data_IF_760769957032
#
_entry.id   IF_760769957032
#
_cell.length_a   1.000
_cell.length_b   1.000
_cell.length_c   1.000
_cell.angle_alpha   90.00
_cell.angle_beta   90.00
_cell.angle_gamma   90.00
#
_symmetry.space_group_name_H-M   'P 1'
#
loop_
_entity.id
_entity.type
_entity.pdbx_description
1 polymer ?
#
# COMPACT_ATOMS: atom_id res chain seq x y z
N UNK A 1 -10.80 -2.80 2.22
CA UNK A 1 -9.81 -2.57 1.99
C UNK A 1 -10.09 -0.77 2.17
N UNK A 2 -9.90 -0.42 3.26
CA UNK A 2 -9.36 1.10 3.51
C UNK A 2 -8.14 1.30 3.47
N UNK A 3 -7.23 2.54 3.42
CA UNK A 3 -6.22 3.22 3.74
C UNK A 3 -4.79 2.69 4.26
N UNK A 4 -5.48 2.08 4.95
CA UNK A 4 -4.56 1.63 6.19
C UNK A 4 -4.32 0.26 5.69
N UNK A 5 -5.33 -0.50 5.36
CA UNK A 5 -5.22 -1.98 4.97
C UNK A 5 -3.90 -2.17 3.65
N UNK A 6 -4.23 -1.03 2.39
CA UNK A 6 -3.62 -0.68 1.81
C UNK A 6 -2.17 -0.73 1.70
N UNK A 7 -1.81 0.38 2.93
CA UNK A 7 -0.49 1.15 2.84
C UNK A 7 0.18 -0.21 4.06
N UNK A 8 -0.75 -1.19 4.69
CA UNK A 8 0.38 -2.33 5.22
C UNK A 8 0.22 -3.42 4.14
N UNK A 9 -0.34 -3.80 3.29
CA UNK A 9 -0.06 -4.66 2.22
C UNK A 9 1.16 -4.24 1.60
N UNK A 10 1.16 -2.64 0.76
CA UNK A 10 2.05 -2.48 0.05
C UNK A 10 3.56 -2.25 1.46
N UNK A 11 3.72 -2.08 2.45
CA UNK A 11 4.76 -2.71 3.31
C UNK A 11 4.86 -4.31 3.12
N UNK A 12 4.49 -4.51 3.48
CA UNK A 12 4.43 -6.08 3.49
C UNK A 12 4.97 -6.64 2.09
N UNK A 13 4.93 -5.95 0.73
CA UNK A 13 5.50 -6.60 -0.49
C UNK A 13 6.52 -5.78 -0.47
N UNK A 14 7.15 -4.61 -0.23
CA UNK A 14 8.42 -3.76 -0.23
C UNK A 14 8.96 -4.99 0.85
N UNK A 15 8.58 -5.37 1.97
CA UNK A 15 9.57 -5.95 2.31
C UNK A 15 10.00 -7.41 2.01
N UNK A 16 8.89 -8.15 1.54
CA UNK A 16 9.18 -9.54 0.65
C UNK A 16 10.19 -9.34 -0.28
N UNK A 17 10.21 -8.24 -0.65
CA UNK A 17 11.46 -7.96 -1.68
C UNK A 17 12.58 -7.28 -1.48
N UNK A 18 12.51 -7.53 -0.03
CA UNK A 18 14.13 -7.11 0.45
C UNK A 18 14.54 -5.37 0.38
N UNK A 19 13.17 -4.29 0.07
CA UNK A 19 13.68 -3.18 -0.15
C UNK A 19 13.42 -2.43 0.44
N UNK A 20 14.79 -1.73 0.76
CA UNK A 20 14.10 -0.30 2.11
C UNK A 20 13.46 0.49 1.43
N UNK A 21 12.78 1.23 3.09
CA UNK A 21 11.97 2.17 2.23
C UNK A 21 12.62 3.56 1.82
N UNK A 22 14.24 3.89 2.25
CA UNK A 22 14.90 4.70 1.47
C UNK A 22 14.66 4.67 -0.62
N UNK A 23 15.68 3.13 -0.49
CA UNK A 23 15.39 2.54 -1.66
C UNK A 23 13.90 2.86 -2.49
N UNK A 24 12.69 2.26 -1.92
CA UNK A 24 11.86 3.18 -2.73
C UNK A 24 11.36 4.14 -2.73
N UNK A 25 11.35 5.26 -1.45
CA UNK A 25 11.83 6.56 -1.84
C UNK A 25 12.52 6.96 -2.84
N UNK A 26 14.14 6.76 -3.25
CA UNK A 26 14.57 7.40 -4.13
C UNK A 26 14.20 6.89 -5.29
N UNK A 27 13.61 5.46 -6.03
CA UNK A 27 13.16 4.77 -6.87
C UNK A 27 11.80 5.63 -7.52
N UNK A 28 10.82 5.74 -6.87
CA UNK A 28 9.65 6.38 -6.69
C UNK A 28 9.70 8.25 -7.03
N UNK A 29 10.35 8.92 -6.12
CA UNK A 29 10.40 9.96 -6.25
C UNK A 29 10.19 10.92 -5.26
N UNK A 30 9.83 10.48 -3.81
CA UNK A 30 9.40 10.88 -2.96
C UNK A 30 10.36 10.75 -1.62
N UNK A 31 10.32 11.35 -0.65
CA UNK A 31 10.80 11.39 0.62
C UNK A 31 10.74 10.04 1.56
N UNK A 32 11.63 9.48 1.96
CA UNK A 32 11.71 8.39 3.08
C UNK A 32 10.75 8.51 4.03
N UNK A 33 10.59 9.86 4.63
CA UNK A 33 9.75 10.32 5.64
C UNK A 33 7.72 10.17 4.93
N UNK A 34 7.71 10.34 3.44
CA UNK A 34 6.32 10.21 2.99
C UNK A 34 6.33 8.63 2.80
N UNK A 35 7.44 7.41 3.08
CA UNK A 35 7.15 6.57 2.73
C UNK A 35 6.70 6.19 4.24
N UNK A 36 7.45 6.57 5.04
CA UNK A 36 7.00 5.86 6.47
C UNK A 36 5.84 6.21 6.88
N UNK A 37 5.57 7.35 6.50
CA UNK A 37 4.19 7.64 7.05
C UNK A 37 3.15 7.71 6.25
N UNK A 38 3.34 6.85 4.63
CA UNK A 38 2.62 6.14 4.48
C UNK A 38 1.88 4.98 5.29
N UNK A 39 3.38 4.03 5.16
CA UNK A 39 3.36 2.68 5.55
C UNK A 39 2.50 2.74 7.18
N UNK A 40 3.01 3.99 8.03
CA UNK A 40 2.07 3.85 9.40
C UNK A 40 0.89 4.26 9.09
N UNK A 41 0.20 4.61 7.76
CA UNK A 41 -1.33 4.80 7.63
C UNK A 41 -1.66 6.47 8.63
N UNK A 42 -0.29 7.16 8.14
CA UNK A 42 -0.63 8.69 8.97
C UNK A 42 -1.87 9.15 7.56
N UNK A 43 -2.78 9.36 7.62
CA UNK A 43 -3.66 9.93 6.97
C UNK A 43 -3.11 11.61 6.31
N UNK A 44 -3.03 11.92 5.33
CA UNK A 44 -2.45 12.81 4.92
C UNK A 44 -1.70 13.29 3.30
N UNK A 45 -0.14 11.92 4.10
CA UNK A 45 0.70 12.55 3.29
C UNK A 45 0.84 12.32 1.39
N UNK A 46 0.37 11.23 1.38
CA UNK A 46 0.51 10.51 0.04
C UNK A 46 -0.78 10.27 -0.66
N UNK A 47 -0.61 11.47 -2.30
CA UNK A 47 -1.35 11.62 -2.89
C UNK A 47 -1.58 10.35 -4.09
N UNK A 48 -3.04 10.09 -4.27
CA UNK A 48 -2.83 8.66 -4.79
C UNK A 48 -1.91 8.54 -6.19
N UNK A 49 -1.43 9.40 -7.17
CA UNK A 49 -0.29 8.96 -8.19
C UNK A 49 1.19 8.98 -7.53
N UNK A 50 1.25 9.18 -5.70
CA UNK A 50 2.21 8.03 -5.45
C UNK A 50 2.44 7.14 -5.01
N UNK A 51 0.88 6.56 -4.53
CA UNK A 51 -0.07 5.00 -4.16
C UNK A 51 0.59 4.42 -5.76
N UNK A 52 0.27 4.67 -6.73
CA UNK A 52 0.32 4.47 -7.88
C UNK A 52 1.25 4.03 -8.63
N UNK A 53 2.22 4.83 -8.38
CA UNK A 53 4.19 4.34 -8.72
C UNK A 53 4.48 3.60 -7.57
N UNK A 54 4.00 3.60 -6.31
CA UNK A 54 4.84 2.42 -5.25
C UNK A 54 4.41 0.97 -5.88
N UNK A 55 2.82 1.11 -6.01
CA UNK A 55 2.33 -0.24 -6.73
C UNK A 55 3.12 -0.46 -7.77
N UNK A 56 3.19 0.45 -8.47
CA UNK A 56 3.89 -0.07 -10.41
C UNK A 56 5.16 -0.98 -9.81
N UNK A 57 6.20 0.05 -8.98
CA UNK A 57 7.89 -0.15 -8.60
C UNK A 57 7.75 -1.18 -7.89
N UNK A 58 6.58 -1.83 -7.05
CA UNK A 58 6.58 -3.16 -6.59
C UNK A 58 6.26 -4.24 -7.25
N UNK A 59 6.03 -3.95 -8.73
CA UNK A 59 5.44 -4.54 -9.98
C UNK A 59 3.34 -5.38 -9.02
N UNK A 60 3.10 -4.09 -9.40
CA UNK A 60 1.72 -4.45 -8.92
C UNK A 60 0.93 -3.52 -9.29
N UNK A 61 -0.50 -3.80 -9.82
CA UNK A 61 -1.43 -2.32 -10.12
C UNK A 61 -2.68 -2.21 -9.99
N UNK A 62 -3.28 -1.25 -9.11
CA UNK A 62 -4.48 -1.43 -8.58
C UNK A 62 -5.50 -1.32 -9.48
N UNK A 63 -7.06 -2.12 -9.12
CA UNK A 63 -7.61 -2.55 -9.96
C UNK A 63 -9.17 -1.97 -9.69
N UNK A 64 -10.12 -0.93 -9.90
CA UNK A 64 -11.37 -1.51 -9.42
C UNK A 64 -11.65 -2.57 -9.48
N UNK A 65 -12.44 -3.14 -8.74
CA UNK A 65 -13.62 -4.09 -8.46
C UNK A 65 -14.99 -4.12 -8.22
N UNK A 66 -15.75 -4.34 -8.71
CA UNK A 66 -17.47 -4.18 -8.35
C UNK A 66 -17.31 -4.71 -6.49
N UNK A 67 -18.19 -3.61 -6.04
CA UNK A 67 -18.47 -4.19 -4.49
C UNK A 67 -19.34 -5.63 -4.38
N UNK A 68 -19.09 -6.60 -4.20
CA UNK A 68 -19.62 -7.87 -3.90
C UNK A 68 -20.51 -7.65 -2.33
N UNK A 69 -21.94 -8.02 -2.76
CA UNK A 69 -22.96 -8.20 -1.81
C UNK A 69 -22.30 -9.31 -0.68
N UNK A 70 -21.50 -10.16 -0.75
CA UNK A 70 -20.94 -11.13 -0.01
C UNK A 70 -19.50 -10.57 0.51
N UNK A 71 -19.32 -10.93 1.95
CA UNK A 71 -18.15 -11.04 2.28
C UNK A 71 -16.98 -11.95 1.80
N UNK A 72 -15.63 -11.58 1.16
CA UNK A 72 -14.83 -12.50 1.04
C UNK A 72 -14.26 -13.51 2.01
N UNK A 73 -13.49 -14.58 1.79
CA UNK A 73 -13.39 -15.41 2.94
C UNK A 73 -12.17 -15.07 3.57
N UNK A 74 -11.52 -13.83 3.66
CA UNK A 74 -10.26 -12.85 4.28
C UNK A 74 -11.29 -12.01 5.18
N UNK A 75 -12.41 -11.26 4.90
CA UNK A 75 -13.32 -10.43 5.39
C UNK A 75 -14.03 -11.16 6.48
N UNK A 76 -14.20 -12.37 6.53
CA UNK A 76 -14.82 -13.16 7.42
C UNK A 76 -14.04 -13.94 8.30
N UNK A 77 -12.71 -14.43 8.17
CA UNK A 77 -11.49 -14.47 9.10
C UNK A 77 -11.56 -13.18 10.38
N UNK A 78 -11.48 -12.09 10.02
CA UNK A 78 -10.73 -11.31 10.32
C UNK A 78 -11.59 -10.30 11.33
N UNK A 79 -13.32 -11.19 11.30
CA UNK A 79 -14.59 -10.71 12.61
C UNK A 79 -14.57 -11.35 13.70
N UNK A 80 -13.23 -12.61 14.37
CA UNK A 80 -13.49 -13.13 14.86
C UNK A 80 -12.08 -12.99 15.93
#
# INVERSE_FOLDING_TARGET
MDYQELSRALSRLRRAKNISQQTLADHVGVSRATVNGFENGRVGDVGIRKVLKIADYLGFELCLKEKSAFPTLEELRDER
#
